data_IF_167071230430
#
_entry.id   IF_167071230430
#
_cell.length_a   1.000
_cell.length_b   1.000
_cell.length_c   1.000
_cell.angle_alpha   90.00
_cell.angle_beta   90.00
_cell.angle_gamma   90.00
#
_symmetry.space_group_name_H-M   'P 1'
#
loop_
_entity.id
_entity.type
_entity.pdbx_description
1 polymer ?
#
# COMPACT_ATOMS: atom_id res chain seq x y z
N UNK A 1 -48.90 -12.60 13.33
CA UNK A 1 -48.72 -11.10 12.81
C UNK A 1 -48.10 -10.04 13.34
N UNK A 2 -48.49 -9.68 14.84
CA UNK A 2 -47.66 -8.54 16.13
C UNK A 2 -45.62 -8.60 15.90
N UNK A 3 -45.83 -9.84 16.06
CA UNK A 3 -44.04 -10.34 16.09
C UNK A 3 -43.57 -9.89 14.80
N UNK A 4 -43.87 -9.97 13.37
CA UNK A 4 -43.26 -9.38 11.69
C UNK A 4 -43.46 -8.15 11.65
N UNK A 5 -44.40 -7.41 12.42
CA UNK A 5 -44.04 -5.64 12.74
C UNK A 5 -43.64 -5.20 14.02
N UNK A 6 -43.30 -5.78 14.73
CA UNK A 6 -42.72 -5.64 15.83
C UNK A 6 -41.27 -5.69 15.27
N UNK A 7 -40.59 -7.12 14.33
CA UNK A 7 -39.58 -7.02 13.84
C UNK A 7 -38.94 -5.73 12.93
N UNK A 8 -39.99 -5.64 11.28
CA UNK A 8 -40.02 -4.74 10.86
C UNK A 8 -39.80 -3.07 11.25
N UNK A 9 -40.74 -2.84 12.66
CA UNK A 9 -40.34 -1.63 13.05
C UNK A 9 -39.12 -1.38 13.52
N UNK A 10 -38.56 -2.56 14.47
CA UNK A 10 -37.23 -2.55 15.34
C UNK A 10 -36.10 -2.46 13.97
N UNK A 11 -36.40 -3.05 12.57
CA UNK A 11 -35.27 -2.82 11.68
C UNK A 11 -35.29 -1.51 11.22
N UNK A 12 -36.29 -0.83 10.84
CA UNK A 12 -36.60 0.25 10.44
C UNK A 12 -35.82 1.73 11.38
N UNK A 13 -36.07 1.39 13.07
CA UNK A 13 -35.43 2.03 14.00
C UNK A 13 -34.08 1.63 13.97
N UNK A 14 -33.25 0.64 13.90
CA UNK A 14 -32.04 0.24 13.83
C UNK A 14 -30.79 1.65 13.49
N UNK A 15 -30.10 1.61 13.91
CA UNK A 15 -29.09 2.38 13.72
C UNK A 15 -28.46 1.93 12.23
N UNK A 16 -28.25 2.66 11.19
CA UNK A 16 -27.24 2.20 9.83
C UNK A 16 -25.74 2.33 10.72
N UNK A 17 -24.93 0.50 10.25
CA UNK A 17 -23.73 0.37 10.97
C UNK A 17 -22.61 1.24 10.26
N UNK A 18 -23.08 1.35 9.15
CA UNK A 18 -22.14 2.33 7.56
C UNK A 18 -22.29 3.77 8.30
N UNK A 19 -22.98 4.43 8.92
CA UNK A 19 -23.17 5.69 9.46
C UNK A 19 -22.82 6.08 10.73
N UNK A 20 -23.24 5.00 11.65
CA UNK A 20 -23.49 5.22 12.73
C UNK A 20 -22.06 5.59 13.73
N UNK A 21 -20.78 5.76 13.09
CA UNK A 21 -19.44 6.37 13.44
C UNK A 21 -19.65 8.08 12.75
N UNK A 22 -19.54 9.34 13.23
CA UNK A 22 -19.42 10.39 12.70
C UNK A 22 -17.79 10.46 12.47
N UNK A 23 -17.05 9.71 13.34
CA UNK A 23 -15.43 9.20 12.82
C UNK A 23 -15.14 8.34 11.52
N UNK A 24 -16.48 7.47 11.02
CA UNK A 24 -15.68 6.41 10.47
C UNK A 24 -15.29 7.22 8.82
N UNK A 25 -16.27 7.63 8.17
CA UNK A 25 -15.63 8.37 6.75
C UNK A 25 -14.79 9.38 6.81
N UNK A 26 -14.68 10.27 8.07
CA UNK A 26 -13.56 10.71 7.96
C UNK A 26 -12.22 10.39 8.42
N UNK A 27 -12.30 9.15 9.43
CA UNK A 27 -11.09 8.92 9.69
C UNK A 27 -10.68 8.00 8.35
N UNK A 28 -11.07 7.92 7.65
CA UNK A 28 -11.05 6.77 6.05
C UNK A 28 -10.23 7.81 5.00
N UNK A 29 -11.15 8.56 5.38
CA UNK A 29 -10.32 10.21 4.36
C UNK A 29 -9.13 10.56 4.79
N UNK A 30 -9.10 10.37 6.23
CA UNK A 30 -7.99 11.01 7.06
C UNK A 30 -6.57 10.24 6.42
N UNK A 31 -6.66 8.76 6.81
CA UNK A 31 -5.44 7.76 6.80
C UNK A 31 -5.53 7.63 4.99
N UNK A 32 -6.53 7.94 4.09
CA UNK A 32 -6.31 7.89 2.75
C UNK A 32 -5.59 8.70 2.31
N UNK A 33 -5.54 10.44 3.24
CA UNK A 33 -4.57 11.49 3.04
C UNK A 33 -3.56 10.93 3.35
N UNK A 34 -2.97 10.84 4.34
CA UNK A 34 -1.52 10.33 4.99
C UNK A 34 -1.07 9.39 4.15
N UNK A 35 -1.43 8.07 3.74
CA UNK A 35 -1.30 7.17 2.26
C UNK A 35 -0.76 8.11 0.82
N UNK A 36 -1.18 8.96 0.92
CA UNK A 36 -0.88 9.42 -0.54
C UNK A 36 -0.09 10.58 -0.47
N UNK A 37 0.12 11.06 1.57
CA UNK A 37 1.32 11.98 1.26
C UNK A 37 2.35 11.44 1.53
N UNK A 38 2.45 9.90 2.40
CA UNK A 38 3.51 9.14 1.91
C UNK A 38 4.10 8.62 0.82
N UNK A 39 2.77 7.97 -0.06
CA UNK A 39 3.45 7.72 -1.57
C UNK A 39 4.02 9.00 -2.47
N UNK A 40 3.66 10.38 -2.34
CA UNK A 40 4.65 11.24 -2.65
C UNK A 40 6.14 11.53 -2.17
N UNK A 41 5.65 11.23 -0.89
CA UNK A 41 7.01 11.44 -0.32
C UNK A 41 8.43 9.89 -0.55
N UNK A 42 8.05 8.90 -0.51
CA UNK A 42 8.29 7.35 -0.99
C UNK A 42 8.67 7.56 -2.71
N UNK A 43 8.10 8.54 -3.62
CA UNK A 43 8.07 8.69 -4.92
C UNK A 43 9.53 9.88 -5.09
N UNK A 44 9.29 11.03 -4.52
CA UNK A 44 10.28 11.77 -4.65
C UNK A 44 11.45 11.24 -3.54
N UNK A 45 11.66 10.01 -2.78
CA UNK A 45 13.13 9.74 -2.34
C UNK A 45 13.37 8.39 -2.83
N UNK A 46 12.48 8.26 -4.14
CA UNK A 46 12.79 6.98 -5.27
C UNK A 46 13.77 7.54 -6.13
N UNK A 47 12.93 8.88 -6.40
CA UNK A 47 13.82 9.19 -7.62
C UNK A 47 14.90 10.38 -7.47
N UNK A 48 14.78 10.67 -5.98
CA UNK A 48 16.24 11.26 -5.27
C UNK A 48 17.16 10.13 -6.05
N UNK A 49 17.13 9.10 -4.93
CA UNK A 49 17.87 7.87 -4.79
C UNK A 49 18.50 7.38 -6.36
N UNK A 50 17.57 7.10 -6.96
CA UNK A 50 17.85 6.99 -8.86
C UNK A 50 19.03 8.13 -9.29
N UNK A 51 18.81 9.45 -9.16
CA UNK A 51 19.63 10.10 -9.92
C UNK A 51 20.90 10.52 -8.85
N UNK A 52 21.24 9.70 -7.49
CA UNK A 52 22.29 9.69 -7.13
C UNK A 52 22.91 8.75 -7.54
N UNK A 53 22.18 7.86 -7.79
CA UNK A 53 22.61 6.24 -7.97
C UNK A 53 23.19 6.44 -9.75
N UNK A 54 22.33 7.18 -10.53
CA UNK A 54 22.92 7.36 -11.69
C UNK A 54 24.15 8.32 -11.93
N UNK A 55 23.98 9.08 -11.04
CA UNK A 55 25.60 10.03 -10.81
C UNK A 55 26.91 9.50 -10.31
N UNK A 56 26.38 8.44 -9.40
CA UNK A 56 27.64 7.72 -8.67
C UNK A 56 27.99 6.40 -10.10
N UNK A 57 27.09 6.06 -10.41
CA UNK A 57 27.52 5.11 -12.23
C UNK A 57 28.68 5.94 -12.94
N UNK A 58 28.16 7.07 -13.29
CA UNK A 58 28.90 7.86 -14.38
C UNK A 58 30.11 8.23 -13.83
N UNK A 59 30.15 8.77 -12.36
CA UNK A 59 31.51 9.05 -11.77
C UNK A 59 33.13 8.00 -11.91
N UNK A 60 32.13 6.63 -11.42
CA UNK A 60 32.30 5.62 -11.70
C UNK A 60 33.11 5.21 -12.74
N UNK A 61 32.60 5.01 -13.99
CA UNK A 61 32.97 4.77 -15.61
C UNK A 61 34.26 5.90 -15.74
N UNK A 62 33.45 7.32 -15.25
CA UNK A 62 34.68 8.10 -15.84
C UNK A 62 35.95 7.96 -14.79
N UNK A 63 35.95 7.88 -13.52
CA UNK A 63 37.00 7.71 -12.66
C UNK A 63 38.04 6.21 -13.72
N UNK A 64 37.62 5.49 -14.14
CA UNK A 64 37.72 4.09 -14.18
C UNK A 64 38.49 4.38 -15.57
N UNK A 65 37.63 5.22 -16.84
CA UNK A 65 38.58 5.66 -18.31
C UNK A 65 39.43 6.72 -17.77
N UNK A 66 39.48 7.76 -16.39
CA UNK A 66 40.89 8.27 -16.22
C UNK A 66 42.14 7.97 -15.57
N UNK A 67 41.55 6.66 -14.89
CA UNK A 67 42.24 5.77 -14.41
C UNK A 67 43.37 5.46 -15.31
N UNK A 68 42.88 4.32 -16.37
CA UNK A 68 43.57 3.69 -17.14
C UNK A 68 44.21 4.94 -18.34
N UNK A 69 43.72 5.88 -18.48
CA UNK A 69 44.36 6.75 -19.24
C UNK A 69 45.65 7.37 -18.48
N UNK A 70 45.76 7.74 -17.08
CA UNK A 70 46.66 8.19 -16.48
C UNK A 70 47.46 6.75 -15.99
N UNK A 71 47.43 5.75 -16.14
CA UNK A 71 48.44 4.46 -15.87
C UNK A 71 49.29 4.41 -17.56
N UNK A 72 48.52 4.39 -18.79
CA UNK A 72 49.03 4.57 -20.17
C UNK A 72 49.92 5.65 -20.13
N UNK A 73 49.50 7.16 -19.65
CA UNK A 73 50.42 7.93 -19.81
C UNK A 73 51.68 7.87 -18.81
N UNK A 74 51.73 7.30 -17.48
CA UNK A 74 52.58 7.35 -16.17
C UNK A 74 53.58 6.12 -16.94
N UNK A 75 53.48 5.35 -17.48
CA UNK A 75 53.96 4.11 -17.82
C UNK A 75 54.88 4.34 -19.23
N UNK A 76 54.30 5.59 -19.84
CA UNK A 76 55.16 6.16 -21.07
C UNK A 76 56.54 6.78 -20.38
N UNK A 77 55.50 7.94 -19.45
CA UNK A 77 56.64 9.02 -19.15
C UNK A 77 57.97 7.83 -18.07
N UNK A 78 57.27 6.86 -17.46
CA UNK A 78 58.65 5.94 -16.57
C UNK A 78 59.06 5.18 -17.15
N UNK A 79 58.77 4.66 -18.60
CA UNK A 79 59.79 3.99 -19.72
C UNK A 79 60.55 5.05 -19.88
N UNK A 80 60.42 6.47 -20.12
CA UNK A 80 61.59 7.21 -20.94
C UNK A 80 62.75 7.81 -19.08
N UNK A 81 62.07 7.76 -18.05
CA UNK A 81 62.86 8.30 -17.12
C UNK A 81 62.51 6.96 -16.29
N UNK A 82 63.97 6.38 -16.26
CA UNK A 82 64.29 5.21 -15.38
C UNK A 82 64.54 5.38 -13.87
N UNK A 83 63.89 6.34 -13.41
CA UNK A 83 64.18 6.34 -12.04
C UNK A 83 62.86 7.72 -11.60
N UNK A 84 61.60 6.90 -11.07
CA UNK A 84 60.54 7.59 -9.78
C UNK A 84 60.25 6.58 -9.12
N UNK A 85 60.65 6.69 -8.37
CA UNK A 85 60.02 5.34 -6.88
C UNK A 85 58.24 5.18 -6.92
N UNK A 86 57.92 4.13 -7.08
CA UNK A 86 56.78 4.03 -7.05
C UNK A 86 56.13 4.27 -5.49
N UNK A 87 55.25 5.20 -5.40
CA UNK A 87 54.14 5.36 -4.48
C UNK A 87 52.66 4.83 -4.73
N UNK A 88 53.16 3.54 -4.04
CA UNK A 88 51.98 2.64 -3.91
C UNK A 88 51.23 3.36 -2.50
N UNK A 89 49.74 3.31 -3.10
CA UNK A 89 48.16 3.46 -2.40
C UNK A 89 47.71 4.77 -1.47
N UNK A 90 46.90 5.71 -2.30
CA UNK A 90 45.74 5.86 -1.48
C UNK A 90 44.65 5.32 -2.44
N UNK A 91 44.73 4.62 -3.57
CA UNK A 91 43.53 4.40 -4.79
C UNK A 91 42.29 3.48 -4.34
N UNK A 92 42.95 2.37 -3.57
CA UNK A 92 42.22 1.55 -3.30
C UNK A 92 40.93 1.32 -2.28
N UNK A 93 41.51 2.54 -1.38
CA UNK A 93 40.61 2.18 -0.30
C UNK A 93 39.25 3.55 -0.56
N UNK A 94 39.10 4.41 -1.23
CA UNK A 94 38.39 5.36 -1.99
C UNK A 94 37.47 4.51 -2.93
N UNK A 95 37.96 3.51 -3.52
CA UNK A 95 37.21 3.16 -4.98
C UNK A 95 35.89 1.80 -4.00
N UNK A 96 36.27 1.01 -2.88
CA UNK A 96 35.81 0.63 -1.81
C UNK A 96 34.46 1.04 -1.00
N UNK A 97 34.91 2.39 -0.81
CA UNK A 97 33.88 3.27 -0.23
C UNK A 97 32.66 3.49 -1.17
N UNK A 98 33.45 3.68 -2.33
CA UNK A 98 31.97 4.43 -3.42
C UNK A 98 31.55 2.89 -3.72
N UNK A 99 31.64 1.64 -4.14
CA UNK A 99 31.18 0.67 -4.56
C UNK A 99 30.33 0.19 -3.40
N UNK A 100 31.15 0.11 -2.29
CA UNK A 100 30.06 -0.26 -0.90
C UNK A 100 28.46 0.63 -0.76
N UNK A 101 28.62 1.92 -1.36
CA UNK A 101 27.39 3.24 -1.17
C UNK A 101 26.55 3.15 -2.53
N UNK A 102 27.14 2.88 -3.52
CA UNK A 102 26.28 2.49 -4.93
C UNK A 102 25.69 1.43 -4.51
N UNK A 103 26.21 0.44 -4.03
CA UNK A 103 24.70 -1.03 -3.35
C UNK A 103 24.13 -0.81 -2.51
N UNK A 104 24.03 0.20 -1.85
CA UNK A 104 23.35 0.52 -0.48
C UNK A 104 22.19 1.38 -1.00
N UNK A 105 22.58 2.34 -2.12
CA UNK A 105 21.75 3.03 -2.75
C UNK A 105 20.86 2.32 -3.65
N UNK A 106 21.44 1.54 -4.78
CA UNK A 106 20.93 0.58 -5.07
C UNK A 106 19.45 -0.38 -4.33
N UNK A 107 19.95 -1.11 -3.80
CA UNK A 107 19.33 -1.33 -2.45
C UNK A 107 17.53 -0.92 -1.70
N UNK A 108 18.76 0.70 -1.70
CA UNK A 108 17.37 1.68 -1.09
C UNK A 108 16.25 1.64 -2.39
N UNK A 109 16.97 2.11 -3.48
CA UNK A 109 16.41 2.75 -4.70
C UNK A 109 15.02 1.99 -4.85
N UNK A 110 15.33 0.00 -4.96
CA UNK A 110 14.29 -0.66 -5.17
C UNK A 110 13.15 -0.97 -3.48
N UNK A 111 13.79 -0.64 -2.83
CA UNK A 111 12.79 -0.59 -1.53
C UNK A 111 11.30 0.73 -1.69
N UNK A 112 12.24 1.83 -2.26
CA UNK A 112 11.20 2.93 -1.98
C UNK A 112 10.45 2.32 -3.33
N UNK A 113 10.98 1.95 -4.39
CA UNK A 113 10.12 1.23 -5.45
C UNK A 113 8.55 0.52 -5.24
N UNK A 114 9.27 -0.56 -3.98
CA UNK A 114 8.25 -1.31 -3.65
C UNK A 114 7.29 -0.54 -2.76
N UNK A 115 7.93 0.29 -1.92
CA UNK A 115 7.04 0.81 -0.77
C UNK A 115 6.18 1.91 -1.82
N UNK A 116 6.47 2.77 -2.17
CA UNK A 116 5.75 3.05 -3.52
C UNK A 116 4.52 2.38 -3.70
N UNK A 117 5.28 0.70 -4.36
CA UNK A 117 3.74 0.59 -4.85
C UNK A 117 2.80 -0.73 -4.60
N UNK A 118 3.41 -0.24 -3.07
CA UNK A 118 2.74 -0.83 -1.73
C UNK A 118 1.61 0.05 -1.78
N UNK A 119 2.16 1.36 -1.55
CA UNK A 119 1.30 2.33 -0.98
C UNK A 119 0.41 2.64 -1.73
N UNK A 120 0.37 2.51 -3.28
CA UNK A 120 -0.39 3.02 -4.00
C UNK A 120 -1.86 1.76 -3.98
N UNK A 121 -1.27 0.45 -4.20
CA UNK A 121 -1.90 -0.45 -4.24
C UNK A 121 -2.92 -0.19 -2.77
N UNK A 122 -2.48 -0.11 -1.49
CA UNK A 122 -3.37 0.24 -0.44
C UNK A 122 -4.25 1.50 -1.01
N UNK A 123 -3.46 2.84 -0.83
CA UNK A 123 -4.47 3.62 -1.66
C UNK A 123 -5.67 3.48 -2.35
N UNK A 124 -5.61 2.68 -3.34
CA UNK A 124 -6.51 1.83 -4.26
C UNK A 124 -7.85 0.98 -3.52
N UNK A 125 -7.20 0.19 -2.67
CA UNK A 125 -8.32 -0.88 -2.07
C UNK A 125 -8.97 0.71 -1.07
N UNK A 126 -8.13 1.06 0.03
CA UNK A 126 -9.09 2.23 0.50
C UNK A 126 -10.05 2.93 -0.02
N UNK A 127 -9.83 3.90 -1.34
CA UNK A 127 -10.94 4.05 -2.47
C UNK A 127 -12.21 2.88 -2.58
N UNK A 128 -11.86 1.60 -3.19
CA UNK A 128 -12.75 0.92 -3.48
C UNK A 128 -13.90 0.63 -1.85
N UNK A 129 -13.65 0.04 -1.09
CA UNK A 129 -13.38 0.00 0.15
C UNK A 129 -14.74 1.33 0.68
N UNK A 130 -14.11 2.10 0.53
CA UNK A 130 -15.07 3.61 0.78
C UNK A 130 -16.09 3.65 0.46
N UNK A 131 -16.04 3.81 -1.58
CA UNK A 131 -17.13 3.40 -2.12
C UNK A 131 -18.19 2.36 -2.13
N UNK A 132 -17.91 1.10 -1.87
CA UNK A 132 -18.66 -0.02 -1.24
C UNK A 132 -19.06 0.17 0.02
N UNK A 133 -18.80 0.57 1.20
CA UNK A 133 -19.33 1.49 2.38
C UNK A 133 -20.92 2.18 1.69
N UNK A 134 -20.46 3.12 0.82
CA UNK A 134 -21.29 4.14 0.46
C UNK A 134 -22.34 3.58 -0.05
N UNK A 135 -22.15 2.55 -0.66
CA UNK A 135 -23.36 1.76 -1.97
C UNK A 135 -24.19 0.56 -1.09
N UNK A 136 -23.51 0.14 0.24
CA UNK A 136 -24.25 -0.22 1.60
C UNK A 136 -24.86 0.27 1.86
N UNK A 137 -24.29 1.55 2.48
CA UNK A 137 -25.51 2.78 3.34
C UNK A 137 -26.76 3.35 2.31
N UNK A 138 -26.76 3.04 1.23
CA UNK A 138 -28.13 3.70 0.42
C UNK A 138 -28.68 2.48 0.53
N UNK A 139 -28.01 1.71 -0.13
CA UNK A 139 -29.01 -0.08 -0.17
C UNK A 139 -30.04 0.05 1.29
N UNK A 140 -29.16 0.26 2.53
CA UNK A 140 -29.59 -0.34 3.38
C UNK A 140 -30.71 0.67 3.69
N UNK A 141 -30.32 1.76 3.85
CA UNK A 141 -31.32 3.10 3.36
C UNK A 141 -32.48 3.09 3.07
N UNK A 142 -32.12 2.71 1.64
CA UNK A 142 -33.33 1.74 0.88
C UNK A 142 -34.40 0.82 1.44
N UNK A 143 -33.38 -0.02 1.62
CA UNK A 143 -34.28 -1.01 2.55
C UNK A 143 -34.87 -0.50 3.69
N UNK A 144 -34.56 0.13 4.47
CA UNK A 144 -35.11 1.07 5.38
C UNK A 144 -36.62 1.72 5.09
N UNK A 145 -36.76 2.43 4.15
CA UNK A 145 -37.32 3.07 3.52
C UNK A 145 -38.52 2.54 3.08
N UNK A 146 -38.45 1.31 2.29
CA UNK A 146 -39.58 0.50 1.92
C UNK A 146 -40.46 0.19 2.77
N UNK A 147 -39.57 -0.45 3.79
CA UNK A 147 -40.50 -1.10 4.85
C UNK A 147 -41.14 -0.26 5.85
N UNK A 148 -40.66 1.18 6.21
CA UNK A 148 -40.91 2.47 7.05
C UNK A 148 -42.05 2.93 5.46
N UNK A 149 -42.06 2.66 4.25
CA UNK A 149 -43.13 3.27 4.21
C UNK A 149 -44.46 2.34 4.31
N UNK A 150 -44.24 0.91 4.02
CA UNK A 150 -44.63 -0.37 4.18
C UNK A 150 -46.13 0.00 5.91
N UNK A 151 -44.92 0.05 6.77
CA UNK A 151 -45.65 0.69 8.02
C UNK A 151 -46.41 1.38 8.25
N UNK A 152 -46.82 2.51 7.18
CA UNK A 152 -46.98 3.57 7.81
C UNK A 152 -48.24 3.28 6.81
N UNK A 153 -48.52 3.07 5.57
CA UNK A 153 -49.65 2.47 4.70
C UNK A 153 -50.30 1.38 5.53
N UNK A 154 -50.05 0.97 6.40
CA UNK A 154 -50.90 0.07 7.11
C UNK A 154 -52.54 0.01 8.34
N UNK A 155 -53.33 0.85 7.34
CA UNK A 155 -54.43 0.72 8.07
C UNK A 155 -55.50 -0.48 7.28
N UNK A 156 -55.72 -1.27 8.43
CA UNK A 156 -56.78 -2.56 7.80
C UNK A 156 -55.49 -4.12 7.84
N UNK A 157 -55.61 -4.51 8.47
CA UNK A 157 -54.30 -6.19 8.33
C UNK A 157 -54.74 -6.67 7.19
N UNK A 158 -56.20 -6.57 6.43
CA UNK A 158 -56.61 -7.40 5.55
C UNK A 158 -56.37 -6.64 3.82
N UNK A 159 -56.12 -5.31 4.36
CA UNK A 159 -55.67 -4.48 2.79
C UNK A 159 -54.20 -4.52 2.70
N UNK A 160 -53.60 -4.98 3.93
CA UNK A 160 -52.02 -5.24 3.62
C UNK A 160 -51.58 -7.09 3.02
N UNK A 161 -52.76 -7.54 3.53
CA UNK A 161 -52.48 -9.05 2.89
C UNK A 161 -52.72 -8.92 0.85
N UNK A 162 -53.69 -8.15 0.23
CA UNK A 162 -54.72 -8.16 -0.64
C UNK A 162 -53.50 -7.57 -1.46
N UNK A 163 -52.68 -6.11 -1.40
CA UNK A 163 -52.66 -5.54 -2.29
C UNK A 163 -51.06 -5.14 -2.79
N UNK A 164 -49.99 -5.57 -1.17
CA UNK A 164 -48.82 -4.58 -0.76
C UNK A 164 -47.73 -5.96 -0.91
N UNK A 165 -48.47 -7.42 -0.66
CA UNK A 165 -47.17 -8.50 -0.42
C UNK A 165 -46.48 -8.43 -1.21
N UNK A 166 -47.04 -9.00 -2.96
CA UNK A 166 -46.18 -9.77 -3.52
C UNK A 166 -44.72 -8.87 -4.42
N UNK A 167 -45.32 -7.25 -4.63
CA UNK A 167 -44.30 -6.21 -5.11
C UNK A 167 -43.15 -5.63 -4.00
N UNK A 168 -43.90 -5.49 -2.62
CA UNK A 168 -42.94 -5.13 -1.93
C UNK A 168 -41.98 -6.14 -1.31
N UNK A 169 -42.53 -7.48 -1.33
CA UNK A 169 -41.90 -8.84 -0.97
C UNK A 169 -40.63 -9.13 -1.74
N UNK A 170 -41.15 -8.82 -3.51
CA UNK A 170 -40.50 -8.72 -4.76
C UNK A 170 -39.19 -7.91 -4.69
N UNK A 171 -39.17 -6.41 -4.38
CA UNK A 171 -38.62 -5.12 -3.94
C UNK A 171 -37.52 -5.53 -3.05
N UNK A 172 -38.25 -5.61 -1.79
CA UNK A 172 -37.49 -6.25 -0.50
C UNK A 172 -36.07 -7.18 -0.91
N UNK A 173 -36.57 -8.69 -1.66
CA UNK A 173 -35.79 -9.38 -1.94
C UNK A 173 -34.67 -9.01 -2.78
N UNK A 174 -35.58 -8.44 -3.55
CA UNK A 174 -34.58 -7.39 -4.92
C UNK A 174 -32.85 -6.76 -4.01
N UNK A 175 -33.23 -6.14 -3.68
CA UNK A 175 -32.67 -5.14 -2.92
C UNK A 175 -31.33 -5.79 -1.73
N UNK A 176 -31.76 -6.73 -0.73
CA UNK A 176 -31.51 -7.90 0.14
C UNK A 176 -30.78 -8.56 -0.42
N UNK A 177 -30.86 -8.99 -2.02
CA UNK A 177 -29.64 -9.74 -2.82
C UNK A 177 -28.46 -8.90 -2.94
N UNK A 178 -28.65 -7.45 -3.64
CA UNK A 178 -27.45 -6.90 -3.84
C UNK A 178 -26.90 -6.27 -2.75
N UNK A 179 -27.45 -6.55 -1.45
CA UNK A 179 -26.70 -5.97 0.01
C UNK A 179 -25.82 -7.05 0.26
N UNK A 180 -26.52 -8.03 0.13
CA UNK A 180 -25.67 -9.70 0.38
C UNK A 180 -24.62 -9.76 -0.52
N UNK A 181 -24.49 -9.67 -1.96
CA UNK A 181 -23.32 -9.39 -2.87
C UNK A 181 -22.40 -7.94 -2.48
N UNK A 182 -22.43 -6.99 -2.04
CA UNK A 182 -22.17 -6.02 -1.79
C UNK A 182 -21.23 -6.14 -0.78
N UNK A 183 -22.14 -7.24 0.35
CA UNK A 183 -21.22 -7.46 1.88
C UNK A 183 -20.20 -8.28 1.81
N UNK A 184 -20.49 -9.19 0.12
CA UNK A 184 -19.36 -10.41 0.11
C UNK A 184 -17.97 -9.47 -0.51
N UNK A 185 -18.41 -8.53 -1.50
CA UNK A 185 -17.71 -7.89 -1.74
C UNK A 185 -16.66 -6.91 -1.69
N UNK A 186 -17.40 -6.18 -0.20
CA UNK A 186 -16.41 -5.31 0.74
C UNK A 186 -15.58 -6.19 1.81
N UNK A 187 -15.85 -7.64 2.08
CA UNK A 187 -14.99 -8.51 2.78
C UNK A 187 -14.01 -9.20 1.89
N UNK A 188 -14.22 -9.00 0.55
CA UNK A 188 -13.05 -9.57 -0.12
C UNK A 188 -12.03 -8.01 -0.16
N UNK A 189 -12.51 -7.42 -0.15
CA UNK A 189 -11.51 -5.91 -0.32
C UNK A 189 -11.12 -5.46 0.60
N UNK A 190 -11.74 -5.67 2.72
CA UNK A 190 -10.99 -5.52 3.36
C UNK A 190 -10.01 -7.19 3.23
N UNK A 191 -10.14 -8.16 3.49
CA UNK A 191 -9.25 -9.37 3.02
C UNK A 191 -7.93 -8.53 2.65
N UNK A 192 -8.26 -8.21 1.17
CA UNK A 192 -6.71 -8.00 0.53
C UNK A 192 -6.06 -6.51 1.01
N UNK A 193 -7.10 -5.74 1.64
CA UNK A 193 -6.11 -4.54 1.88
C UNK A 193 -5.60 -4.73 3.36
N UNK A 194 -5.97 -5.89 4.36
CA UNK A 194 -5.58 -6.67 5.30
C UNK A 194 -3.79 -7.09 5.39
N UNK A 195 -4.41 -7.45 4.23
CA UNK A 195 -2.82 -8.91 3.56
C UNK A 195 -1.69 -8.06 2.94
N UNK A 196 -2.17 -6.63 1.97
CA UNK A 196 -1.09 -5.45 1.94
C UNK A 196 -0.23 -4.73 2.62
N UNK A 197 -1.61 -4.67 4.10
CA UNK A 197 -0.92 -4.29 5.47
C UNK A 197 -0.08 -5.11 6.18
N UNK A 198 -0.42 -6.58 6.69
CA UNK A 198 0.47 -7.04 6.77
C UNK A 198 2.04 -7.13 5.95
N UNK A 199 1.78 -7.62 4.82
CA UNK A 199 2.98 -7.72 3.54
C UNK A 199 3.88 -6.35 4.14
N UNK A 200 3.52 -4.99 3.53
CA UNK A 200 3.75 -4.15 4.05
C UNK A 200 5.25 -4.24 5.37
N UNK A 201 3.93 -4.04 6.58
CA UNK A 201 4.97 -4.46 7.93
C UNK A 201 5.93 -5.55 7.84
N UNK A 202 5.71 -6.67 7.16
CA UNK A 202 6.44 -7.33 7.65
C UNK A 202 7.88 -7.42 6.82
N UNK A 203 7.74 -6.18 5.31
CA UNK A 203 8.93 -6.16 4.93
C UNK A 203 9.51 -4.91 5.34
N UNK A 204 9.16 -3.88 6.17
CA UNK A 204 9.73 -3.14 6.93
C UNK A 204 10.34 -3.62 8.36
N UNK A 205 9.58 -4.90 8.82
CA UNK A 205 10.43 -5.75 10.17
C UNK A 205 11.44 -6.11 9.39
N UNK A 206 10.95 -6.69 8.55
CA UNK A 206 12.36 -7.56 7.47
C UNK A 206 13.83 -6.58 7.32
N UNK A 207 13.67 -5.27 6.91
CA UNK A 207 14.43 -4.58 7.10
C UNK A 207 15.23 -3.77 7.80
N UNK A 208 14.58 -3.52 8.78
CA UNK A 208 14.87 -3.05 10.28
C UNK A 208 16.13 -3.91 10.66
N UNK A 209 15.38 -5.29 10.66
CA UNK A 209 16.30 -6.28 10.74
C UNK A 209 17.23 -6.65 9.90
N UNK A 210 16.96 -6.53 9.09
CA UNK A 210 18.31 -6.25 8.09
C UNK A 210 19.75 -5.67 7.96
N UNK A 211 18.85 -4.05 8.69
CA UNK A 211 20.02 -2.95 8.32
C UNK A 211 21.05 -2.56 9.35
N UNK A 212 20.29 -3.68 10.85
CA UNK A 212 20.58 -3.39 12.13
C UNK A 212 22.29 -4.44 12.04
N UNK A 213 22.41 -5.52 11.07
CA UNK A 213 23.72 -6.21 11.04
C UNK A 213 24.61 -5.53 10.22
N UNK A 214 25.21 -5.02 10.93
CA UNK A 214 27.05 -4.81 9.99
C UNK A 214 27.60 -5.78 10.03
N UNK A 215 27.92 -6.56 8.74
CA UNK A 215 28.72 -7.51 8.04
C UNK A 215 29.13 -8.67 9.25
N UNK A 216 28.02 -9.65 9.60
CA UNK A 216 28.69 -10.76 9.83
C UNK A 216 29.54 -11.52 9.21
N UNK A 217 30.81 -11.60 8.78
CA UNK A 217 31.88 -12.04 8.05
C UNK A 217 31.17 -13.44 8.30
N UNK A 218 31.15 -14.32 6.87
CA UNK A 218 31.03 -15.62 6.94
C UNK A 218 32.35 -16.73 8.09
N UNK A 219 31.20 -16.82 9.56
CA UNK A 219 32.25 -17.84 9.67
C UNK A 219 32.47 -19.52 8.62
N UNK A 220 33.97 -19.29 8.61
CA UNK A 220 34.79 -20.40 8.23
C UNK A 220 34.10 -21.37 8.89
N UNK A 221 33.89 -22.81 9.57
CA UNK A 221 34.04 -23.59 10.09
C UNK A 221 35.25 -24.61 9.47
N UNK A 222 35.81 -24.32 10.47
CA UNK A 222 37.02 -25.82 10.25
C UNK A 222 36.40 -27.34 9.75
N UNK A 223 36.86 -28.15 8.86
CA UNK A 223 36.71 -29.06 8.81
C UNK A 223 37.15 -29.53 9.66
N UNK A 224 36.33 -30.97 10.61
CA UNK A 224 37.05 -32.18 10.52
C UNK A 224 35.92 -33.14 10.77
#
# INVERSE_FOLDING_TARGET
>A
MPKIVSRLTKFCNSLNPFVSSASSPLRFQVVQTDCSHLLKRLELRRDKTKVRLRLMNKLKHGSAVFLVALTVSLTIIVATHALALLVATPIVMAASFQLASTKKLARWSAQLDIAAKGTYILIRDLDTISRLVGRLTDELEDLQAIVRFWLERGGDPVQLQLQASGEVARQLKKIYASFVEQLDELEEHLYLCFMTINRARNLVITEIMNSGHPNSAPYLLPKE
#
